data_IF_113017021916
#
_entry.id   IF_113017021916
#
_cell.length_a   1.000
_cell.length_b   1.000
_cell.length_c   1.000
_cell.angle_alpha   90.00
_cell.angle_beta   90.00
_cell.angle_gamma   90.00
#
_symmetry.space_group_name_H-M   'P 1'
#
loop_
_entity.id
_entity.type
_entity.pdbx_description
1 polymer ?
#
# COMPACT_ATOMS: atom_id res chain seq x y z
N UNK A 1 4.45 10.34 3.98
CA UNK A 1 5.11 10.32 2.99
C UNK A 1 6.36 8.98 2.77
N UNK A 2 5.76 7.58 2.34
CA UNK A 2 6.54 6.77 2.31
C UNK A 2 7.19 6.42 1.43
N UNK A 3 8.66 5.68 1.42
CA UNK A 3 9.14 5.37 0.20
C UNK A 3 8.85 5.12 -1.21
N UNK A 4 7.74 4.36 -1.09
CA UNK A 4 7.15 4.28 -2.09
C UNK A 4 6.21 5.09 -2.89
N UNK A 5 5.50 6.02 -2.41
CA UNK A 5 5.37 7.74 -2.89
C UNK A 5 6.08 8.35 -3.25
N UNK A 6 7.19 8.48 -2.58
CA UNK A 6 8.56 9.80 -2.54
C UNK A 6 9.15 8.40 -4.22
N UNK A 7 8.75 7.63 -4.38
CA UNK A 7 9.55 6.89 -5.86
C UNK A 7 8.50 7.09 -6.98
N UNK A 8 7.32 7.02 -6.52
CA UNK A 8 6.56 7.53 -7.65
C UNK A 8 6.00 8.95 -8.05
N UNK A 9 6.57 9.49 -6.86
CA UNK A 9 6.50 11.33 -7.46
C UNK A 9 7.56 11.66 -8.24
N UNK A 10 8.74 11.02 -7.89
CA UNK A 10 10.47 11.71 -8.82
C UNK A 10 9.92 10.85 -9.90
N UNK A 11 9.42 9.68 -10.35
CA UNK A 11 8.86 8.97 -11.60
C UNK A 11 8.13 9.94 -12.29
N UNK A 12 7.23 10.58 -11.67
CA UNK A 12 6.10 11.60 -11.99
C UNK A 12 6.96 12.96 -13.03
N UNK A 13 7.78 13.40 -11.40
CA UNK A 13 8.53 14.79 -12.02
C UNK A 13 9.40 14.31 -13.30
N UNK A 14 10.05 12.95 -13.11
CA UNK A 14 10.99 12.91 -14.35
C UNK A 14 10.54 12.61 -15.52
N UNK A 15 8.67 12.50 -15.85
CA UNK A 15 8.52 12.03 -17.00
C UNK A 15 7.45 13.58 -17.33
N UNK A 16 6.67 13.90 -16.34
CA UNK A 16 6.58 15.32 -17.08
C UNK A 16 7.64 16.50 -17.59
N UNK A 17 8.83 15.95 -16.76
CA UNK A 17 9.99 17.01 -18.09
C UNK A 17 10.24 16.16 -19.05
N UNK A 18 10.35 15.11 -19.56
CA UNK A 18 10.66 14.61 -20.62
C UNK A 18 9.63 14.74 -21.77
N UNK A 19 8.09 14.96 -20.98
CA UNK A 19 6.70 15.49 -22.21
C UNK A 19 6.62 17.25 -22.08
N UNK A 20 7.40 17.76 -21.12
CA UNK A 20 7.11 19.12 -21.56
C UNK A 20 5.87 19.65 -20.71
N UNK A 21 5.25 18.76 -19.65
CA UNK A 21 4.35 19.07 -18.89
C UNK A 21 4.86 19.64 -17.59
N UNK A 22 3.67 20.78 -17.17
CA UNK A 22 4.41 21.42 -15.88
C UNK A 22 3.25 20.44 -15.21
N UNK A 23 3.91 20.49 -14.21
CA UNK A 23 3.72 19.29 -12.79
C UNK A 23 3.19 20.03 -11.42
N UNK A 24 2.54 20.15 -10.95
CA UNK A 24 2.57 20.23 -9.45
C UNK A 24 1.80 18.92 -8.53
N UNK A 25 3.02 18.74 -7.49
CA UNK A 25 2.76 17.60 -6.54
C UNK A 25 2.08 18.19 -5.56
N UNK A 26 0.64 17.74 -4.72
CA UNK A 26 0.56 17.72 -3.89
C UNK A 26 0.09 16.99 -2.47
N UNK A 27 0.32 16.67 -1.16
CA UNK A 27 0.01 16.10 -0.39
C UNK A 27 -1.15 16.43 0.43
N UNK A 28 -2.28 15.43 0.94
CA UNK A 28 -3.00 15.31 1.14
C UNK A 28 -3.22 14.81 2.87
N UNK A 29 -2.15 13.99 3.04
CA UNK A 29 -1.19 13.88 4.13
C UNK A 29 -2.35 12.93 5.43
N UNK A 30 -3.22 11.82 4.26
CA UNK A 30 -3.98 10.92 4.38
C UNK A 30 -5.38 11.77 5.13
N UNK A 31 -5.95 13.23 4.30
CA UNK A 31 -6.89 13.76 4.96
C UNK A 31 -7.90 13.59 3.65
N UNK A 32 -9.09 13.40 4.06
CA UNK A 32 -9.85 13.60 2.93
C UNK A 32 -10.43 14.67 1.94
N UNK A 33 -10.68 15.71 3.43
CA UNK A 33 -11.35 16.88 3.44
C UNK A 33 -10.12 17.72 2.72
N UNK A 34 -9.28 18.21 3.09
CA UNK A 34 -7.75 18.30 2.61
C UNK A 34 -7.88 18.07 0.75
N UNK A 35 -7.92 16.70 0.79
CA UNK A 35 -7.82 15.82 -0.29
C UNK A 35 -8.80 16.94 -1.62
N UNK A 36 -10.53 16.90 -1.12
CA UNK A 36 -11.55 17.56 -1.52
C UNK A 36 -11.21 18.91 -1.93
N UNK A 37 -10.24 19.79 -0.90
CA UNK A 37 -10.18 21.17 -1.35
C UNK A 37 -8.93 20.85 -1.98
N UNK A 38 -8.05 20.28 -2.00
CA UNK A 38 -7.15 20.41 -3.68
C UNK A 38 -7.71 20.25 -4.56
N UNK A 39 -8.54 18.98 -4.43
CA UNK A 39 -8.84 19.04 -5.85
C UNK A 39 -10.19 19.82 -6.76
N UNK A 40 -11.10 20.68 -5.75
CA UNK A 40 -11.35 21.99 -6.22
C UNK A 40 -10.49 23.04 -6.12
N UNK A 41 -9.43 23.41 -5.78
CA UNK A 41 -8.60 24.39 -6.18
C UNK A 41 -7.95 24.28 -7.20
N UNK A 42 -7.71 22.97 -7.77
CA UNK A 42 -7.06 22.24 -8.97
C UNK A 42 -7.92 22.97 -10.48
N UNK A 43 -9.32 22.85 -9.78
CA UNK A 43 -10.22 22.77 -11.23
C UNK A 43 -10.20 24.62 -10.80
N UNK A 44 -10.76 25.28 -10.16
CA UNK A 44 -10.54 26.73 -10.00
C UNK A 44 -9.41 27.23 -10.67
N UNK A 45 -7.73 26.65 -10.53
CA UNK A 45 -6.68 27.30 -11.19
C UNK A 45 -6.83 26.58 -12.81
N UNK A 46 -7.55 25.99 -12.96
CA UNK A 46 -7.86 25.75 -14.34
C UNK A 46 -6.35 24.20 -15.16
N UNK A 47 -6.38 23.42 -14.13
CA UNK A 47 -5.53 22.64 -14.47
C UNK A 47 -6.15 21.38 -15.29
N UNK A 48 -5.43 20.98 -16.82
CA UNK A 48 -5.88 20.10 -17.78
C UNK A 48 -6.29 18.61 -17.12
N UNK A 49 -5.55 18.45 -16.63
CA UNK A 49 -5.63 16.76 -15.76
C UNK A 49 -5.31 16.92 -14.10
N UNK A 50 -5.80 15.58 -13.40
CA UNK A 50 -5.43 15.48 -12.36
C UNK A 50 -5.55 13.89 -12.03
N UNK A 51 -3.47 13.30 -11.56
CA UNK A 51 -3.83 12.24 -11.86
C UNK A 51 -3.65 11.96 -10.02
N UNK A 52 -4.53 11.08 -9.19
CA UNK A 52 -4.41 11.25 -7.57
C UNK A 52 -4.92 9.84 -7.23
N UNK A 53 -4.32 9.57 -6.13
CA UNK A 53 -4.52 8.27 -5.43
C UNK A 53 -5.23 8.87 -4.27
N UNK A 54 -6.53 7.90 -4.17
CA UNK A 54 -8.00 8.83 -3.26
C UNK A 54 -7.62 8.08 -1.85
N UNK A 55 -7.58 8.89 -0.62
CA UNK A 55 -7.46 8.22 0.61
C UNK A 55 -8.63 7.97 1.25
N UNK A 56 -9.98 8.62 0.42
CA UNK A 56 -10.84 7.49 1.10
C UNK A 56 -11.79 7.59 -0.40
N UNK A 57 -11.60 6.01 -0.73
CA UNK A 57 -12.02 5.47 -2.40
C UNK A 57 -13.51 5.91 -2.45
N UNK A 58 -14.19 5.98 -1.21
CA UNK A 58 -15.55 6.03 -1.40
C UNK A 58 -16.13 7.67 -1.32
N UNK A 59 -15.67 8.72 -0.47
CA UNK A 59 -15.81 9.55 0.23
C UNK A 59 -15.41 10.86 -1.35
N UNK A 60 -14.07 10.59 -2.16
CA UNK A 60 -13.70 11.41 -3.31
C UNK A 60 -14.39 11.07 -3.64
N UNK A 61 -15.30 10.45 -4.54
CA UNK A 61 -15.90 9.71 -5.43
C UNK A 61 -17.11 11.33 -6.05
N UNK A 62 -17.68 11.87 -5.40
CA UNK A 62 -18.46 12.83 -6.13
C UNK A 62 -17.51 14.10 -6.25
N UNK A 63 -16.31 14.09 -5.81
CA UNK A 63 -15.77 15.54 -5.99
C UNK A 63 -14.87 15.07 -7.10
N UNK A 64 -14.27 14.22 -7.32
CA UNK A 64 -13.78 13.60 -9.00
C UNK A 64 -15.17 13.75 -9.39
N UNK A 65 -16.36 13.23 -9.92
CA UNK A 65 -16.91 13.19 -10.49
C UNK A 65 -17.30 15.18 -10.89
N UNK A 66 -17.34 15.92 -10.16
CA UNK A 66 -17.84 17.29 -10.29
C UNK A 66 -16.68 17.62 -10.95
N UNK A 67 -15.27 17.67 -10.87
CA UNK A 67 -13.93 18.01 -11.40
C UNK A 67 -14.13 17.50 -12.71
N UNK A 68 -14.84 16.03 -13.17
CA UNK A 68 -14.68 15.58 -14.75
C UNK A 68 -15.88 16.38 -14.93
N UNK A 69 -16.87 16.77 -14.59
CA UNK A 69 -18.13 17.28 -15.29
C UNK A 69 -17.60 19.38 -15.61
N UNK A 70 -16.28 19.54 -14.78
CA UNK A 70 -15.87 20.81 -15.21
C UNK A 70 -14.86 20.65 -16.47
N UNK A 71 -14.29 19.51 -17.01
CA UNK A 71 -14.18 19.50 -18.09
C UNK A 71 -12.14 19.38 -17.49
N UNK A 72 -11.90 18.38 -16.26
CA UNK A 72 -10.43 18.01 -16.32
C UNK A 72 -10.79 16.15 -16.36
N UNK A 73 -9.06 16.57 -17.06
CA UNK A 73 -9.02 14.70 -16.80
C UNK A 73 -8.68 14.52 -15.49
N UNK A 74 -9.59 13.43 -15.12
CA UNK A 74 -9.50 12.68 -13.79
C UNK A 74 -8.47 10.91 -14.01
N UNK A 75 -7.94 10.86 -13.52
CA UNK A 75 -6.88 9.52 -13.72
C UNK A 75 -7.15 9.11 -11.84
N UNK A 76 -7.08 7.99 -11.64
CA UNK A 76 -6.64 7.32 -10.62
C UNK A 76 -5.33 6.62 -10.53
N UNK A 77 -4.74 6.60 -9.78
CA UNK A 77 -3.39 6.39 -9.61
C UNK A 77 -3.49 5.18 -8.28
N UNK A 78 -2.24 4.33 -8.15
CA UNK A 78 -2.37 3.11 -6.82
C UNK A 78 -3.48 2.44 -6.51
N UNK A 79 -4.67 3.24 -6.22
CA UNK A 79 -5.94 2.80 -6.24
C UNK A 79 -6.79 3.76 -7.07
N UNK A 80 -8.23 2.97 -6.95
CA UNK A 80 -9.35 3.91 -7.50
C UNK A 80 -10.32 3.89 -6.45
N UNK A 81 -10.93 5.24 -6.56
CA UNK A 81 -12.32 5.47 -6.25
C UNK A 81 -13.21 4.57 -6.09
N UNK A 82 -14.28 4.03 -5.12
CA UNK A 82 -15.67 3.21 -5.94
C UNK A 82 -16.70 3.66 -6.73
N UNK A 83 -16.67 2.80 -7.87
CA UNK A 83 -17.88 2.67 -8.89
C UNK A 83 -16.83 3.98 -9.86
N UNK A 84 -15.64 3.63 -10.15
CA UNK A 84 -14.97 4.89 -10.34
C UNK A 84 -15.28 5.10 -12.54
N UNK A 85 -15.69 3.84 -12.91
CA UNK A 85 -16.10 3.82 -14.13
C UNK A 85 -17.09 4.87 -14.73
N UNK A 86 -18.15 5.26 -13.06
CA UNK A 86 -19.26 6.06 -13.13
C UNK A 86 -19.19 7.27 -12.85
N UNK A 87 -18.32 7.70 -12.61
CA UNK A 87 -17.40 8.87 -11.68
C UNK A 87 -16.88 9.98 -12.19
N UNK A 88 -16.66 9.42 -13.65
CA UNK A 88 -16.00 10.56 -14.64
C UNK A 88 -14.44 10.08 -14.43
N UNK A 89 -13.82 9.42 -14.31
CA UNK A 89 -12.19 8.81 -13.81
C UNK A 89 -12.32 8.54 -15.26
N UNK A 90 -11.02 8.91 -16.19
CA UNK A 90 -10.99 8.87 -17.38
C UNK A 90 -10.42 7.11 -17.73
N UNK A 91 -9.09 6.69 -16.65
CA UNK A 91 -8.39 6.04 -16.89
C UNK A 91 -8.45 5.76 -15.02
N UNK A 92 -7.52 4.26 -14.88
CA UNK A 92 -7.09 3.84 -13.44
C UNK A 92 -5.86 3.09 -13.61
N UNK A 93 -4.40 3.73 -13.00
CA UNK A 93 -3.77 2.56 -12.97
C UNK A 93 -2.93 2.36 -11.86
N UNK A 94 -3.00 1.03 -11.38
CA UNK A 94 -3.02 0.51 -10.03
C UNK A 94 -2.29 -1.13 -10.56
N UNK A 95 -2.00 -1.82 -9.40
CA UNK A 95 -0.94 -3.21 -9.14
C UNK A 95 -2.63 -3.85 -8.69
N UNK A 96 -2.22 -4.99 -9.45
CA UNK A 96 -3.29 -6.71 -8.58
C UNK A 96 -3.11 -6.30 -7.68
N UNK A 97 -3.30 -6.40 -6.53
CA UNK A 97 -3.10 -6.75 -5.28
C UNK A 97 -3.76 -7.64 -4.67
N UNK A 98 -4.37 -8.13 -5.08
CA UNK A 98 -4.84 -9.89 -4.63
C UNK A 98 -4.17 -10.36 -5.06
N UNK A 99 -3.68 -10.33 -6.08
CA UNK A 99 -2.33 -11.31 -7.16
C UNK A 99 -1.08 -11.09 -6.54
N UNK A 100 -0.45 -9.88 -5.53
CA UNK A 100 0.61 -9.22 -5.31
C UNK A 100 0.35 -10.18 -3.61
N UNK A 101 -0.84 -10.08 -3.29
CA UNK A 101 -0.67 -10.81 -1.88
C UNK A 101 -0.79 -12.43 -1.77
N UNK A 102 -1.43 -13.01 -2.95
CA UNK A 102 -1.48 -14.28 -2.90
C UNK A 102 0.20 -14.81 -3.60
N UNK A 103 0.93 -14.01 -4.42
CA UNK A 103 2.32 -13.96 -4.56
C UNK A 103 3.51 -14.42 -3.61
N UNK A 104 2.92 -13.11 -2.53
CA UNK A 104 3.77 -13.71 -1.15
C UNK A 104 3.29 -14.32 -0.16
N UNK A 105 2.13 -14.41 -0.09
CA UNK A 105 1.66 -15.46 1.19
C UNK A 105 2.27 -17.11 0.09
N UNK A 106 1.96 -17.05 -1.14
CA UNK A 106 2.49 -18.34 -1.60
C UNK A 106 3.85 -18.96 -1.23
N UNK A 107 5.21 -17.63 -1.39
CA UNK A 107 6.40 -17.48 -1.30
C UNK A 107 6.45 -17.48 0.39
N UNK A 108 5.67 -17.26 1.15
CA UNK A 108 5.92 -17.53 2.74
C UNK A 108 5.61 -19.00 3.24
N UNK A 109 4.27 -19.54 2.48
CA UNK A 109 3.62 -20.89 2.42
C UNK A 109 4.80 -21.93 2.23
N UNK A 110 5.88 -21.69 1.18
CA UNK A 110 6.69 -22.08 0.72
C UNK A 110 7.87 -22.73 1.80
N UNK A 111 8.26 -21.39 2.13
CA UNK A 111 9.51 -21.47 2.92
C UNK A 111 9.59 -21.86 4.42
N UNK A 112 7.90 -21.64 4.89
CA UNK A 112 7.29 -22.55 5.79
C UNK A 112 6.88 -24.24 5.46
N UNK A 113 7.21 -24.50 4.28
CA UNK A 113 7.04 -25.85 4.18
C UNK A 113 5.50 -26.07 4.57
N UNK A 114 4.70 -25.20 4.30
CA UNK A 114 3.53 -25.31 4.20
C UNK A 114 2.66 -25.44 6.03
N UNK A 115 3.74 -25.43 7.13
CA UNK A 115 3.24 -25.22 8.24
C UNK A 115 3.99 -24.02 9.27
N UNK A 116 3.37 -23.12 10.28
CA UNK A 116 3.88 -22.62 11.42
C UNK A 116 3.01 -21.24 11.35
N UNK A 117 3.48 -20.15 12.55
CA UNK A 117 2.82 -19.38 12.93
C UNK A 117 3.29 -18.34 12.01
N UNK A 118 2.12 -17.26 11.99
CA UNK A 118 2.40 -16.39 10.99
C UNK A 118 1.75 -15.35 11.68
N UNK A 119 2.41 -13.78 11.58
CA UNK A 119 1.09 -12.56 11.86
C UNK A 119 1.61 -11.39 10.85
N UNK A 120 0.79 -10.49 10.82
CA UNK A 120 0.33 -9.98 9.62
C UNK A 120 -0.15 -8.14 9.97
N UNK A 121 1.25 -7.23 9.82
CA UNK A 121 1.15 -5.73 9.80
C UNK A 121 0.32 -5.51 8.41
N UNK A 122 -0.49 -4.65 8.90
CA UNK A 122 -1.40 -4.60 7.48
C UNK A 122 -1.37 -2.70 7.16
N UNK A 123 -1.74 -2.45 6.31
CA UNK A 123 -2.07 -1.09 5.89
C UNK A 123 -3.28 -0.82 6.06
N UNK A 124 -3.99 0.18 5.92
CA UNK A 124 -4.91 0.76 5.76
C UNK A 124 -6.17 0.29 5.05
N UNK A 125 -7.20 0.55 4.86
CA UNK A 125 -8.34 0.04 3.51
C UNK A 125 -7.67 -0.01 2.50
N UNK A 126 -6.62 0.33 1.65
CA UNK A 126 -5.85 -0.64 0.46
C UNK A 126 -4.62 -1.70 0.63
N UNK A 127 -4.98 -2.24 1.81
CA UNK A 127 -4.37 -3.62 2.36
C UNK A 127 -5.12 -4.97 2.16
N UNK A 128 -6.54 -3.91 2.10
CA UNK A 128 -7.64 -5.22 1.74
C UNK A 128 -7.26 -6.29 0.99
N UNK A 129 -7.38 -5.86 0.01
CA UNK A 129 -7.01 -6.56 -1.29
C UNK A 129 -5.91 -7.44 -0.94
N UNK A 130 -4.48 -7.07 -0.13
CA UNK A 130 -3.33 -7.75 -0.23
C UNK A 130 -4.01 -9.28 0.72
N UNK A 131 -4.61 -8.98 1.85
CA UNK A 131 -5.35 -9.77 2.86
C UNK A 131 -6.40 -10.95 2.44
N UNK A 132 -7.29 -10.46 1.14
CA UNK A 132 -7.94 -11.68 0.34
C UNK A 132 -6.98 -12.20 -0.36
N UNK A 133 -5.78 -11.55 -0.77
CA UNK A 133 -4.96 -12.29 -1.71
C UNK A 133 -3.87 -13.89 -0.74
N UNK A 134 -4.14 -13.14 0.62
CA UNK A 134 -3.28 -14.24 1.30
C UNK A 134 -4.28 -15.26 1.94
N UNK A 135 -5.54 -14.95 2.53
CA UNK A 135 -6.67 -15.73 2.90
C UNK A 135 -6.78 -17.06 1.43
N UNK A 136 -6.98 -16.39 -0.17
CA UNK A 136 -6.91 -17.35 -0.63
C UNK A 136 -5.89 -18.12 -0.89
N UNK A 137 -4.57 -18.03 -0.46
CA UNK A 137 -3.66 -19.08 -0.29
C UNK A 137 -3.71 -19.73 1.15
N UNK A 138 -4.12 -19.32 1.78
CA UNK A 138 -3.88 -20.04 3.21
C UNK A 138 -5.49 -21.11 3.51
N UNK A 139 -6.15 -20.89 2.81
CA UNK A 139 -6.92 -22.49 2.15
C UNK A 139 -6.46 -23.72 1.64
N UNK A 140 -5.58 -23.36 1.32
CA UNK A 140 -4.32 -24.37 0.77
C UNK A 140 -3.21 -24.88 1.69
N UNK A 141 -3.13 -24.18 2.88
CA UNK A 141 -1.87 -24.42 4.02
C UNK A 141 -2.46 -24.13 5.27
N UNK A 142 -3.52 -25.57 5.65
CA UNK A 142 -4.41 -24.96 7.08
C UNK A 142 -3.43 -25.48 8.47
N UNK A 143 -2.14 -26.35 8.01
CA UNK A 143 -0.88 -26.18 9.12
C UNK A 143 -0.89 -24.47 9.49
N UNK A 144 -0.35 -23.75 8.72
CA UNK A 144 0.01 -22.47 8.80
C UNK A 144 -1.36 -21.50 9.62
N UNK A 145 -1.11 -20.79 10.30
CA UNK A 145 -1.68 -20.34 11.72
C UNK A 145 -1.34 -18.79 11.40
N UNK A 146 -2.45 -18.08 11.24
CA UNK A 146 -2.49 -16.74 11.61
C UNK A 146 -3.06 -16.67 13.32
N UNK A 147 -2.09 -16.08 14.39
CA UNK A 147 -1.94 -16.72 15.38
C UNK A 147 -2.38 -15.45 16.33
N UNK A 148 -2.71 -14.01 15.55
CA UNK A 148 -2.90 -12.86 16.02
C UNK A 148 -3.84 -12.11 14.73
N UNK A 149 -5.13 -11.39 15.19
CA UNK A 149 -5.45 -10.35 14.43
C UNK A 149 -4.69 -10.00 13.75
N UNK A 150 -5.26 -9.16 11.89
CA UNK A 150 -3.59 -8.14 11.54
C UNK A 150 -3.91 -6.93 12.65
N UNK A 151 -2.98 -6.05 12.21
CA UNK A 151 -2.59 -4.42 13.08
C UNK A 151 -2.42 -3.81 12.27
N UNK A 152 -3.45 -2.93 12.04
CA UNK A 152 -3.73 -1.38 11.09
C UNK A 152 -2.52 -0.89 11.63
N UNK A 153 -1.12 -0.91 10.65
CA UNK A 153 -0.03 -0.26 10.83
C UNK A 153 0.91 1.12 10.03
N UNK A 154 -0.73 1.32 9.48
CA UNK A 154 -1.03 2.79 8.34
C UNK A 154 0.95 2.82 7.41
N UNK A 155 1.12 1.90 6.87
CA UNK A 155 2.13 1.43 5.90
C UNK A 155 3.41 2.21 6.68
N UNK A 156 3.39 2.59 8.07
CA UNK A 156 4.54 3.20 9.21
C UNK A 156 5.20 2.08 9.26
N UNK A 157 6.73 2.69 9.24
CA UNK A 157 7.41 1.45 9.80
C UNK A 157 8.04 1.59 11.27
N UNK A 158 7.62 2.35 11.84
CA UNK A 158 8.06 2.46 13.55
C UNK A 158 6.90 1.84 14.13
N UNK A 159 5.63 2.26 13.57
CA UNK A 159 4.05 1.59 14.12
C UNK A 159 4.58 -0.08 13.99
N UNK A 160 5.02 -0.49 12.53
CA UNK A 160 5.25 -2.22 12.77
C UNK A 160 5.72 -2.89 13.62
N UNK A 161 7.16 -1.82 13.65
CA UNK A 161 7.82 -2.12 14.33
C UNK A 161 7.86 -2.52 15.96
N UNK A 162 7.00 -1.24 16.92
CA UNK A 162 6.37 -1.16 17.70
C UNK A 162 5.77 -2.39 18.11
N UNK A 163 4.60 -2.64 16.76
CA UNK A 163 3.58 -3.84 16.67
C UNK A 163 4.28 -5.20 17.25
N UNK A 164 5.01 -5.71 15.83
CA UNK A 164 6.13 -6.78 16.01
C UNK A 164 6.79 -7.16 17.38
N UNK A 165 7.28 -5.68 17.68
CA UNK A 165 7.92 -6.52 19.29
C UNK A 165 6.77 -6.63 20.39
N UNK A 166 5.59 -6.22 20.45
CA UNK A 166 5.15 -6.51 21.06
C UNK A 166 3.79 -7.86 20.66
N UNK A 167 4.19 -8.40 19.40
CA UNK A 167 3.86 -9.73 19.26
C UNK A 167 5.02 -10.85 19.69
N UNK A 168 5.74 -10.42 19.30
CA UNK A 168 6.93 -11.65 19.72
C UNK A 168 7.31 -11.48 21.16
N UNK A 169 6.48 -10.37 22.04
CA UNK A 169 6.68 -11.20 23.47
C UNK A 169 5.60 -11.92 24.11
N UNK A 170 4.73 -11.91 23.02
CA UNK A 170 3.21 -12.95 23.20
C UNK A 170 2.93 -14.21 22.44
N UNK A 171 3.66 -14.36 21.75
CA UNK A 171 3.39 -15.15 19.96
C UNK A 171 5.23 -16.12 19.77
N UNK A 172 4.82 -17.24 19.47
CA UNK A 172 6.30 -18.00 18.83
C UNK A 172 5.46 -17.70 17.65
N UNK A 173 6.44 -17.17 16.80
CA UNK A 173 5.97 -16.93 14.91
C UNK A 173 7.31 -17.58 14.42
N UNK A 174 6.85 -17.97 13.30
CA UNK A 174 7.77 -18.38 12.09
C UNK A 174 7.96 -17.36 10.70
N UNK A 175 6.75 -16.48 10.92
CA UNK A 175 7.05 -15.95 9.79
C UNK A 175 6.04 -14.31 9.87
N UNK A 176 6.52 -13.11 9.47
CA UNK A 176 5.30 -11.92 9.64
C UNK A 176 5.44 -11.54 8.06
N UNK A 177 4.38 -10.98 7.75
CA UNK A 177 4.32 -10.93 6.30
C UNK A 177 3.84 -9.55 6.48
N UNK A 178 3.99 -8.82 6.06
CA UNK A 178 4.27 -7.46 5.58
C UNK A 178 3.54 -6.98 4.21
N UNK A 179 2.79 -6.09 4.15
CA UNK A 179 2.03 -5.14 3.06
C UNK A 179 3.01 -4.80 2.13
N UNK A 180 3.92 -3.88 3.12
CA UNK A 180 4.75 -3.20 2.02
C UNK A 180 6.24 -3.47 2.83
N UNK A 181 7.23 -2.76 2.07
CA UNK A 181 8.52 -2.83 2.45
C UNK A 181 8.79 -2.31 3.71
N UNK A 182 8.11 -0.55 4.20
CA UNK A 182 8.63 -0.44 5.17
C UNK A 182 7.91 -0.98 6.61
N UNK A 183 6.89 -1.60 6.32
CA UNK A 183 6.53 -2.14 7.58
C UNK A 183 7.42 -3.55 7.82
N UNK A 184 7.99 -4.33 6.68
CA UNK A 184 9.05 -5.68 6.68
C UNK A 184 10.53 -4.92 7.20
N UNK A 185 10.77 -3.59 6.95
CA UNK A 185 12.06 -2.86 7.67
C UNK A 185 11.71 -2.98 8.96
N UNK A 186 10.28 -2.65 9.34
CA UNK A 186 10.17 -2.00 11.21
C UNK A 186 9.69 -4.05 11.62
N UNK A 187 9.38 -4.97 11.08
CA UNK A 187 9.52 -6.27 11.42
C UNK A 187 10.45 -6.36 11.34
N UNK A 188 12.20 -6.34 10.19
CA UNK A 188 12.96 -6.48 10.59
C UNK A 188 13.79 -6.19 11.81
N UNK A 189 13.83 -4.72 12.22
CA UNK A 189 14.41 -4.10 13.43
C UNK A 189 13.60 -4.86 14.30
N UNK A 190 12.47 -5.40 14.90
CA UNK A 190 11.83 -5.71 16.01
C UNK A 190 12.18 -7.36 16.23
N UNK A 191 12.73 -8.13 15.11
CA UNK A 191 12.89 -9.38 15.16
C UNK A 191 14.42 -9.30 15.66
N UNK A 192 15.73 -8.35 14.72
CA UNK A 192 16.75 -8.72 15.29
C UNK A 192 17.19 -9.81 14.14
N UNK A 193 18.42 -9.35 13.70
CA UNK A 193 19.39 -10.36 12.92
C UNK A 193 19.32 -11.52 13.46
N UNK A 194 19.46 -12.36 12.57
CA UNK A 194 19.23 -13.53 12.88
C UNK A 194 18.05 -14.40 14.27
N UNK A 195 16.80 -14.04 13.74
CA UNK A 195 15.91 -14.51 14.73
C UNK A 195 15.37 -15.87 14.18
N UNK A 196 15.94 -15.83 12.36
CA UNK A 196 15.16 -17.12 12.18
C UNK A 196 13.58 -17.25 11.60
N UNK A 197 13.15 -15.80 12.07
CA UNK A 197 12.29 -15.30 11.74
C UNK A 197 11.78 -15.04 10.01
N UNK A 198 11.14 -15.89 9.15
CA UNK A 198 11.02 -15.35 7.92
C UNK A 198 10.17 -14.00 7.63
N UNK A 199 10.91 -13.07 7.34
CA UNK A 199 9.60 -11.89 7.31
C UNK A 199 9.78 -10.98 5.71
N UNK A 200 8.81 -10.79 5.39
CA UNK A 200 7.93 -10.52 3.40
C UNK A 200 7.75 -9.07 3.16
N UNK A 201 8.10 -8.71 2.60
CA UNK A 201 7.07 -7.52 1.71
C UNK A 201 6.82 -7.55 0.32
N UNK A 202 6.20 -6.34 0.45
CA UNK A 202 6.25 -5.59 -1.27
C UNK A 202 6.87 -4.29 -1.42
N UNK A 203 6.83 -3.95 -2.81
CA UNK A 203 7.14 -2.45 -3.46
C UNK A 203 8.36 -2.72 -4.10
N UNK A 204 9.54 -3.39 -3.34
CA UNK A 204 10.59 -3.56 -3.87
C UNK A 204 11.53 -1.83 -4.13
N UNK A 205 11.30 -1.29 -2.89
CA UNK A 205 12.43 -0.33 -2.29
C UNK A 205 14.19 -0.11 -1.78
N UNK A 206 14.63 0.72 -1.90
CA UNK A 206 16.18 0.71 -1.81
C UNK A 206 16.36 -0.05 -0.46
N UNK A 207 15.21 0.05 1.02
CA UNK A 207 15.21 -0.24 1.96
C UNK A 207 14.90 -1.77 2.38
N UNK A 208 13.70 -1.92 1.32
CA UNK A 208 13.76 -3.66 1.48
C UNK A 208 14.67 -4.14 0.71
N UNK A 209 15.67 -4.15 -0.18
CA UNK A 209 16.40 -4.28 -0.83
C UNK A 209 17.75 -5.00 -0.28
N UNK A 210 18.34 -3.37 0.81
CA UNK A 210 19.30 -3.52 1.86
C UNK A 210 18.87 -4.77 2.85
N UNK A 211 17.67 -4.52 3.63
CA UNK A 211 17.05 -5.52 4.32
C UNK A 211 17.02 -7.23 4.02
N UNK A 212 16.99 -7.34 2.74
CA UNK A 212 17.67 -9.08 2.19
C UNK A 212 18.53 -9.59 2.35
N UNK A 213 19.82 -8.30 1.88
CA UNK A 213 21.36 -8.35 2.08
C UNK A 213 21.95 -8.71 3.37
N UNK A 214 21.15 -8.09 4.16
CA UNK A 214 21.83 -8.20 5.82
C UNK A 214 21.60 -9.56 6.45
#
# INVERSE_FOLDING_TARGET
TNAFQIAVSEAAEAKADELGVDLTILSADQDAATQISQIEQCVSEGYDALLFEPVDPDGLADAAKSAADSGVVMINIISACTDWQNNGISAVSYGNNVKAGETEMEQVAKLLNGKGNIAIPSGDAGGLQRMEGYENILKNYPEIKQVVAPADCQWDTASAQSTVESWLSAYDLDAIVCENDGMAVGAGNAAGANSGIIITGVDGTPDGFEAIQD
#
